data_IF_497227978324
#
_entry.id   IF_497227978324
#
_cell.length_a   1.000
_cell.length_b   1.000
_cell.length_c   1.000
_cell.angle_alpha   90.00
_cell.angle_beta   90.00
_cell.angle_gamma   90.00
#
_symmetry.space_group_name_H-M   'P 1'
#
loop_
_entity.id
_entity.type
_entity.pdbx_description
1 polymer ?
#
# COMPACT_ATOMS: atom_id res chain seq x y z
N UNK A 1 6.67 20.05 32.02
CA UNK A 1 6.51 18.50 31.91
C UNK A 1 6.43 17.89 30.57
N UNK A 2 7.67 17.25 30.78
CA UNK A 2 8.10 16.38 29.33
C UNK A 2 7.45 14.88 29.31
N UNK A 3 6.64 14.51 28.37
CA UNK A 3 6.39 12.95 28.20
C UNK A 3 7.17 12.10 27.73
N UNK A 4 7.83 10.80 28.19
CA UNK A 4 8.74 10.12 27.42
C UNK A 4 7.93 9.24 27.63
N UNK A 5 8.28 9.18 25.66
CA UNK A 5 7.48 8.19 24.51
C UNK A 5 8.61 7.43 24.40
N UNK A 6 8.54 6.27 24.98
CA UNK A 6 9.36 5.25 25.26
C UNK A 6 9.01 3.79 24.02
N UNK A 7 9.83 3.75 23.08
CA UNK A 7 10.71 3.16 21.87
C UNK A 7 11.06 2.07 22.53
N UNK A 8 10.23 0.49 22.27
CA UNK A 8 10.60 -0.72 21.98
C UNK A 8 11.00 -1.16 20.90
N UNK A 9 12.35 -1.34 20.53
CA UNK A 9 12.38 -2.04 19.74
C UNK A 9 12.40 -3.88 19.72
N UNK A 10 12.03 -4.05 19.01
CA UNK A 10 11.25 -5.76 18.41
C UNK A 10 12.34 -6.20 17.35
N UNK A 11 13.53 -6.93 17.43
CA UNK A 11 14.08 -7.48 16.85
C UNK A 11 13.47 -8.62 16.44
N UNK A 12 13.08 -8.87 15.11
CA UNK A 12 12.70 -10.37 14.62
C UNK A 12 13.33 -10.92 13.92
N UNK A 13 14.13 -11.91 14.11
CA UNK A 13 14.81 -12.67 13.16
C UNK A 13 14.19 -13.15 12.27
N UNK A 14 14.25 -13.10 10.98
CA UNK A 14 13.49 -13.78 9.84
C UNK A 14 14.20 -15.00 9.40
N UNK A 15 13.59 -16.12 9.83
CA UNK A 15 13.60 -17.20 8.94
C UNK A 15 13.16 -17.15 8.08
N UNK A 16 13.98 -17.33 6.83
CA UNK A 16 13.03 -17.96 5.78
C UNK A 16 12.84 -19.01 5.65
N UNK A 17 11.65 -19.31 4.62
CA UNK A 17 10.77 -20.22 3.89
C UNK A 17 10.57 -20.36 2.75
N UNK A 18 11.14 -20.05 1.79
CA UNK A 18 10.97 -20.36 0.51
C UNK A 18 10.51 -22.23 0.29
N UNK A 19 9.09 -21.74 0.11
CA UNK A 19 9.07 -23.16 -0.88
C UNK A 19 7.40 -22.89 -1.26
N UNK A 20 7.41 -22.71 -3.11
CA UNK A 20 6.76 -23.68 -3.52
C UNK A 20 4.86 -23.68 -3.19
N UNK A 21 3.95 -23.28 -3.84
CA UNK A 21 2.68 -23.32 -3.44
C UNK A 21 1.98 -22.46 -5.20
N UNK A 22 2.64 -23.54 -6.33
CA UNK A 22 2.06 -24.12 -7.76
C UNK A 22 0.57 -24.52 -7.22
N UNK A 23 -0.41 -24.15 -7.20
CA UNK A 23 -1.78 -24.85 -7.62
C UNK A 23 -2.96 -24.35 -7.92
N UNK A 24 -3.61 -24.12 -8.20
CA UNK A 24 -5.25 -24.19 -9.32
C UNK A 24 -6.14 -23.33 -8.94
N UNK A 25 -6.85 -22.64 -9.82
CA UNK A 25 -8.00 -22.64 -10.45
C UNK A 25 -8.58 -23.40 -9.85
N UNK A 26 -10.03 -23.13 -8.83
CA UNK A 26 -11.19 -23.90 -9.13
C UNK A 26 -11.90 -22.43 -9.45
N UNK A 27 -13.18 -22.97 -10.44
CA UNK A 27 -14.50 -22.20 -10.57
C UNK A 27 -15.41 -22.43 -9.37
N UNK A 28 -15.86 -21.37 -8.66
CA UNK A 28 -17.62 -21.70 -7.61
C UNK A 28 -18.09 -20.64 -8.16
N UNK A 29 -18.73 -21.03 -9.41
CA UNK A 29 -19.94 -20.11 -10.19
C UNK A 29 -21.45 -21.30 -9.72
N UNK A 30 -21.77 -21.68 -9.14
CA UNK A 30 -23.23 -21.94 -8.39
C UNK A 30 -23.83 -22.05 -6.89
N UNK A 31 -25.02 -22.41 -7.12
CA UNK A 31 -25.37 -22.14 -5.58
C UNK A 31 -25.82 -20.73 -5.70
N UNK A 32 -27.19 -20.23 -6.20
CA UNK A 32 -28.43 -20.70 -6.43
C UNK A 32 -28.89 -20.25 -5.60
N UNK A 33 -29.93 -19.20 -5.44
CA UNK A 33 -31.49 -18.78 -4.46
C UNK A 33 -32.03 -19.92 -4.36
N UNK A 34 -31.75 -20.15 -2.70
CA UNK A 34 -33.32 -20.79 -2.37
C UNK A 34 -33.81 -20.23 -0.68
N UNK A 35 -34.68 -18.99 -0.97
CA UNK A 35 -34.98 -18.33 -0.03
C UNK A 35 -36.43 -19.88 -0.14
N UNK A 36 -36.21 -20.47 1.01
CA UNK A 36 -37.69 -20.11 1.99
C UNK A 36 -37.30 -20.57 3.08
N UNK A 37 -38.88 -19.84 4.49
CA UNK A 37 -38.84 -19.72 5.53
C UNK A 37 -39.01 -20.71 6.22
N UNK A 38 -39.20 -20.04 7.77
CA UNK A 38 -40.15 -21.09 8.87
C UNK A 38 -38.95 -22.24 9.38
N UNK A 39 -38.84 -22.33 10.41
CA UNK A 39 -39.31 -21.91 11.88
C UNK A 39 -38.32 -22.60 13.19
N UNK A 40 -38.47 -22.21 14.46
CA UNK A 40 -38.29 -22.04 15.83
C UNK A 40 -36.89 -23.68 16.16
N UNK A 41 -36.53 -22.80 16.51
CA UNK A 41 -35.77 -23.30 17.88
C UNK A 41 -34.45 -22.64 18.67
N UNK A 42 -34.35 -22.28 19.78
CA UNK A 42 -33.45 -21.90 20.71
C UNK A 42 -32.11 -22.00 19.91
N UNK A 43 -31.19 -21.07 20.02
CA UNK A 43 -30.12 -20.47 21.23
C UNK A 43 -29.17 -21.82 21.19
N UNK A 44 -28.11 -21.83 19.95
CA UNK A 44 -27.13 -22.18 20.60
C UNK A 44 -26.09 -20.98 19.97
N UNK A 45 -25.81 -20.15 20.59
CA UNK A 45 -24.42 -19.27 20.41
C UNK A 45 -23.13 -19.83 20.85
N UNK A 46 -22.46 -20.90 20.00
CA UNK A 46 -20.90 -21.54 20.43
C UNK A 46 -20.42 -20.20 20.28
N UNK A 47 -20.12 -19.66 21.71
CA UNK A 47 -19.35 -18.83 21.70
C UNK A 47 -18.30 -19.95 22.32
N UNK A 48 -17.24 -20.35 20.98
CA UNK A 48 -15.82 -20.56 21.24
C UNK A 48 -15.19 -19.23 22.23
N UNK A 49 -14.60 -19.80 23.51
CA UNK A 49 -14.01 -19.23 23.97
C UNK A 49 -12.80 -20.01 23.82
N UNK A 50 -11.47 -19.45 22.75
CA UNK A 50 -10.55 -19.72 22.62
C UNK A 50 -9.67 -18.63 23.45
N UNK A 51 -9.66 -19.57 24.57
CA UNK A 51 -8.67 -19.35 25.96
C UNK A 51 -7.15 -18.66 25.47
N UNK A 52 -6.71 -17.76 25.23
CA UNK A 52 -5.50 -17.48 24.66
C UNK A 52 -5.21 -18.23 25.79
N UNK A 53 -3.76 -19.38 25.29
CA UNK A 53 -3.28 -19.81 26.86
C UNK A 53 -1.84 -19.07 26.69
N UNK A 54 -1.59 -18.34 27.77
CA UNK A 54 -0.54 -17.20 28.06
C UNK A 54 0.47 -18.48 28.22
N UNK A 55 1.56 -18.54 27.61
CA UNK A 55 2.98 -19.23 27.68
C UNK A 55 3.43 -18.34 28.21
N UNK A 56 3.86 -18.75 29.93
CA UNK A 56 4.84 -17.91 30.67
C UNK A 56 6.63 -18.12 29.62
N UNK A 57 6.54 -16.79 28.88
CA UNK A 57 7.95 -16.16 28.53
C UNK A 57 8.77 -16.56 29.60
N UNK A 58 9.89 -16.91 29.23
CA UNK A 58 11.35 -17.23 30.08
C UNK A 58 11.51 -15.66 30.70
N UNK A 59 11.76 -15.51 31.90
CA UNK A 59 12.15 -13.97 32.71
C UNK A 59 13.32 -13.65 31.83
N UNK A 60 13.50 -12.69 31.01
CA UNK A 60 14.65 -12.21 30.57
C UNK A 60 14.97 -10.73 31.14
N UNK A 61 16.10 -10.82 31.93
CA UNK A 61 16.88 -10.37 32.59
C UNK A 61 17.15 -8.89 31.36
N UNK A 62 16.34 -7.84 31.08
CA UNK A 62 16.44 -6.59 30.09
C UNK A 62 17.86 -6.07 31.05
N UNK A 63 18.87 -6.19 30.56
CA UNK A 63 20.15 -4.96 31.45
C UNK A 63 19.24 -3.40 30.22
N UNK A 64 18.87 -2.40 31.28
CA UNK A 64 19.10 -1.05 30.13
C UNK A 64 20.18 -0.75 30.71
N UNK A 65 20.95 -0.13 29.15
CA UNK A 65 22.03 0.84 29.58
C UNK A 65 21.36 2.25 29.11
N UNK A 66 22.51 3.26 29.99
CA UNK A 66 22.18 4.76 29.63
C UNK A 66 22.50 4.86 28.24
N UNK A 67 21.94 5.80 28.06
CA UNK A 67 22.29 6.75 26.38
C UNK A 67 23.68 7.42 26.29
N UNK A 68 24.20 7.80 27.64
CA UNK A 68 25.72 8.45 27.64
C UNK A 68 26.12 7.08 27.55
N UNK A 69 26.37 6.06 27.65
CA UNK A 69 27.73 5.14 27.53
C UNK A 69 27.36 4.37 26.40
N UNK A 70 26.52 4.52 25.70
CA UNK A 70 26.27 4.12 23.80
C UNK A 70 27.07 5.04 23.07
N UNK A 71 28.42 4.77 23.06
CA UNK A 71 29.29 5.28 21.84
C UNK A 71 28.61 4.99 20.34
N UNK A 72 28.15 5.75 20.13
CA UNK A 72 27.59 5.52 18.77
C UNK A 72 28.55 5.91 17.71
N UNK A 73 29.36 5.46 16.94
CA UNK A 73 30.46 5.68 15.89
C UNK A 73 29.44 6.70 15.05
N UNK A 74 30.14 8.18 14.67
CA UNK A 74 29.71 8.99 13.14
C UNK A 74 30.22 8.30 12.19
N UNK A 75 29.00 7.17 12.05
CA UNK A 75 28.95 6.54 11.03
C UNK A 75 27.62 7.48 10.37
N UNK A 76 27.87 7.43 9.04
CA UNK A 76 27.07 8.39 7.76
C UNK A 76 25.73 7.56 7.65
N UNK A 77 24.58 7.89 8.61
CA UNK A 77 22.97 7.50 8.55
C UNK A 77 22.63 7.93 7.63
N UNK A 78 22.23 6.72 6.43
CA UNK A 78 21.55 7.39 5.28
C UNK A 78 20.65 6.88 5.90
N UNK A 79 19.57 8.07 5.60
CA UNK A 79 17.97 8.71 5.42
C UNK A 79 17.58 7.30 4.81
N UNK A 80 16.37 6.65 5.32
CA UNK A 80 15.63 5.82 4.73
C UNK A 80 14.97 6.59 3.56
N UNK A 81 15.14 5.31 2.37
CA UNK A 81 14.49 6.25 1.09
C UNK A 81 13.25 6.35 1.34
N UNK A 82 12.86 7.28 0.46
CA UNK A 82 10.86 8.14 0.32
C UNK A 82 10.53 6.98 -0.13
N UNK A 83 9.01 6.69 0.37
CA UNK A 83 8.02 5.32 0.01
C UNK A 83 7.59 5.91 -1.76
N UNK A 84 7.40 5.03 -2.14
CA UNK A 84 7.20 5.10 -3.74
C UNK A 84 5.32 5.82 -3.64
N UNK A 85 4.89 5.69 -2.58
CA UNK A 85 3.95 6.60 -2.45
C UNK A 85 3.81 7.94 -2.52
N UNK A 86 4.73 8.51 -1.95
CA UNK A 86 5.28 10.06 -2.49
C UNK A 86 5.61 10.47 -3.66
N UNK A 87 6.31 9.28 -4.21
CA UNK A 87 6.31 9.93 -5.86
C UNK A 87 5.29 10.03 -6.36
N UNK A 88 4.30 8.74 -6.28
CA UNK A 88 2.78 8.62 -7.01
C UNK A 88 1.79 10.54 -6.42
N UNK A 89 2.38 11.07 -5.67
CA UNK A 89 1.34 12.21 -5.32
C UNK A 89 1.74 13.38 -5.79
N UNK A 90 3.21 13.58 -6.64
CA UNK A 90 3.80 14.25 -7.58
C UNK A 90 3.08 14.99 -8.41
N UNK A 91 2.64 16.27 -8.52
CA UNK A 91 2.24 16.85 -9.37
C UNK A 91 2.66 15.95 -10.62
N UNK A 92 1.75 16.48 -11.69
CA UNK A 92 1.82 15.46 -13.32
C UNK A 92 2.39 17.11 -14.33
N UNK A 93 3.03 16.99 -15.26
CA UNK A 93 3.28 17.82 -15.80
C UNK A 93 2.08 18.79 -16.56
N UNK A 94 1.18 17.80 -17.01
CA UNK A 94 -0.27 18.44 -16.97
C UNK A 94 -0.66 19.35 -15.78
N UNK A 95 -1.07 18.54 -14.50
CA UNK A 95 -1.26 19.62 -13.68
C UNK A 95 -0.57 20.87 -13.25
N UNK A 96 0.94 20.58 -13.50
CA UNK A 96 1.71 22.04 -13.29
C UNK A 96 1.12 23.34 -14.82
N UNK A 97 0.99 22.44 -15.57
CA UNK A 97 0.62 23.24 -16.96
C UNK A 97 -0.95 23.81 -16.97
N UNK A 98 -1.85 23.42 -16.08
CA UNK A 98 -3.16 23.53 -15.62
C UNK A 98 -3.31 24.89 -14.75
N UNK A 99 -1.67 24.52 -14.23
CA UNK A 99 -2.08 25.69 -12.71
C UNK A 99 -1.26 26.99 -13.03
N UNK A 100 -0.14 26.73 -14.45
CA UNK A 100 -0.08 28.00 -15.04
C UNK A 100 -1.01 28.88 -15.84
N UNK A 101 -1.80 28.30 -16.49
CA UNK A 101 -2.51 28.44 -17.02
C UNK A 101 -3.78 29.59 -16.60
N UNK A 102 -4.01 28.75 -15.12
CA UNK A 102 -4.95 29.39 -14.56
C UNK A 102 -4.72 30.62 -13.98
N UNK A 103 -2.98 30.60 -13.46
CA UNK A 103 -2.12 31.72 -13.08
C UNK A 103 -2.16 33.17 -14.22
N UNK A 104 -2.01 32.75 -15.39
CA UNK A 104 -1.65 33.56 -17.03
C UNK A 104 -2.77 34.02 -16.87
N UNK A 105 -4.21 33.60 -16.98
CA UNK A 105 -5.39 33.64 -17.16
C UNK A 105 -5.30 34.80 -18.79
N UNK A 106 -5.64 35.80 -18.68
CA UNK A 106 -5.71 36.88 -20.08
C UNK A 106 -4.63 36.44 -21.01
N UNK A 107 -3.15 36.51 -20.73
CA UNK A 107 -2.03 36.34 -21.41
C UNK A 107 -1.72 34.43 -21.55
N UNK A 108 -2.17 33.79 -21.19
CA UNK A 108 -2.09 32.36 -22.16
C UNK A 108 -2.08 32.46 -23.10
N UNK A 109 -0.99 31.70 -24.21
CA UNK A 109 -0.76 31.52 -24.98
C UNK A 109 -2.12 30.29 -25.96
N UNK A 110 -2.89 30.98 -27.20
CA UNK A 110 -4.03 30.44 -27.36
C UNK A 110 -3.55 29.12 -28.64
N UNK A 111 -2.34 28.85 -28.93
CA UNK A 111 -1.78 27.89 -29.62
C UNK A 111 -1.32 26.89 -28.37
N UNK A 112 -1.74 26.63 -27.05
CA UNK A 112 -1.60 25.32 -26.64
C UNK A 112 -2.93 25.01 -26.22
N UNK A 113 -3.12 23.81 -26.94
CA UNK A 113 -4.56 22.86 -26.24
C UNK A 113 -4.25 22.00 -25.65
N UNK A 114 -4.68 21.84 -24.61
CA UNK A 114 -4.52 21.23 -23.29
C UNK A 114 -5.66 19.63 -23.59
N UNK A 115 -5.34 18.78 -23.75
CA UNK A 115 -5.91 17.48 -24.07
C UNK A 115 -5.93 16.65 -22.33
N UNK A 116 -7.32 15.86 -22.49
CA UNK A 116 -7.26 15.13 -21.21
C UNK A 116 -6.57 14.11 -21.45
N UNK A 117 -6.23 13.46 -20.20
CA UNK A 117 -5.37 12.21 -20.11
C UNK A 117 -6.23 11.28 -20.88
N UNK A 118 -5.56 10.50 -21.73
CA UNK A 118 -6.43 9.25 -22.17
C UNK A 118 -6.38 7.57 -21.32
N UNK A 119 -7.87 7.50 -21.19
CA UNK A 119 -7.66 6.06 -20.25
C UNK A 119 -7.66 5.08 -21.28
N UNK A 120 -7.21 3.66 -20.53
CA UNK A 120 -6.91 2.64 -20.90
C UNK A 120 -8.04 2.38 -21.89
N UNK A 121 -9.64 3.10 -22.06
CA UNK A 121 -10.99 2.61 -22.65
C UNK A 121 -10.59 3.35 -24.63
N UNK A 122 -9.84 4.32 -24.55
CA UNK A 122 -9.71 4.66 -25.56
C UNK A 122 -9.16 4.29 -26.46
N UNK A 123 -8.16 3.40 -25.76
CA UNK A 123 -7.01 1.97 -26.29
C UNK A 123 -7.79 1.14 -27.06
N UNK A 124 -9.20 0.83 -26.67
CA UNK A 124 -9.79 -0.22 -27.01
C UNK A 124 -10.20 -1.36 -28.48
N UNK A 125 -9.85 0.39 -29.51
CA UNK A 125 -10.32 0.01 -30.54
C UNK A 125 -9.02 -0.27 -31.58
N UNK A 126 -7.69 0.21 -30.92
CA UNK A 126 -6.13 0.33 -31.39
C UNK A 126 -5.84 -1.46 -31.40
N UNK A 127 -5.23 -1.35 -32.25
CA UNK A 127 -4.37 -2.93 -32.37
C UNK A 127 -3.46 -2.95 -31.56
N UNK A 128 -3.47 -4.54 -30.65
CA UNK A 128 -3.31 -4.79 -29.96
C UNK A 128 -1.79 -4.93 -30.06
N UNK A 129 -1.17 -5.15 -31.04
CA UNK A 129 0.68 -4.58 -30.96
C UNK A 129 1.18 -3.51 -30.88
N UNK A 130 0.35 -2.50 -31.36
CA UNK A 130 1.14 -1.16 -31.51
C UNK A 130 0.31 -0.42 -30.00
N UNK A 131 -0.48 -0.82 -29.24
CA UNK A 131 -0.89 -0.63 -27.47
C UNK A 131 -0.17 -0.23 -26.76
N UNK A 132 1.33 -1.58 -26.40
CA UNK A 132 2.04 -1.44 -25.81
C UNK A 132 2.83 -0.03 -26.02
N UNK A 133 3.53 0.85 -27.41
CA UNK A 133 4.31 1.28 -27.58
C UNK A 133 3.58 2.83 -27.23
N UNK A 134 2.26 2.92 -28.20
CA UNK A 134 1.41 4.21 -27.73
C UNK A 134 1.57 4.65 -26.24
N UNK A 135 0.98 3.62 -25.30
CA UNK A 135 1.27 3.60 -23.86
C UNK A 135 2.35 4.24 -23.13
N UNK A 136 3.32 3.70 -23.89
CA UNK A 136 4.66 4.23 -23.77
C UNK A 136 5.40 5.41 -23.62
N UNK A 137 4.63 5.80 -24.93
CA UNK A 137 5.09 7.14 -25.78
C UNK A 137 4.52 8.54 -24.87
N UNK A 138 2.94 7.84 -24.40
CA UNK A 138 2.53 8.99 -23.54
C UNK A 138 2.47 9.02 -22.24
N UNK A 139 3.37 8.12 -21.71
CA UNK A 139 3.59 7.98 -20.20
C UNK A 139 4.53 9.26 -20.26
N UNK A 140 4.39 10.10 -18.77
CA UNK A 140 4.91 11.04 -18.58
C UNK A 140 6.39 10.66 -18.16
N UNK A 141 7.72 11.34 -18.02
CA UNK A 141 8.94 10.49 -17.92
C UNK A 141 9.18 11.38 -16.66
#
# INVERSE_FOLDING_TARGET
>A
MSRNKVFASISVSTRACQSRCLRKRLNARKLGLAFITLAEQGLIVNVFYLRPKMRPTLSRLIRVVPRSTLVVPDTKIYNRPKPQSEERKQATLIDNIIAQREAAGENWPQNIRLEPQLKKDDFKAVMPKIRTELKKLMKER
#
